data_IF_040789802118
#
_entry.id   IF_040789802118
#
_cell.length_a   1.000
_cell.length_b   1.000
_cell.length_c   1.000
_cell.angle_alpha   90.00
_cell.angle_beta   90.00
_cell.angle_gamma   90.00
#
_symmetry.space_group_name_H-M   'P 1'
#
loop_
_entity.id
_entity.type
_entity.pdbx_description
1 polymer ?
#
# COMPACT_ATOMS: atom_id res chain seq x y z
N UNK A 1 -18.37 49.48 -10.92
CA UNK A 1 -16.87 48.58 -11.34
C UNK A 1 -16.80 47.30 -11.30
N UNK A 2 -16.92 47.16 -9.79
CA UNK A 2 -16.31 46.05 -9.24
C UNK A 2 -17.13 44.39 -8.61
N UNK A 3 -18.47 44.82 -8.87
CA UNK A 3 -19.24 43.64 -9.39
C UNK A 3 -18.87 42.14 -10.10
N UNK A 4 -18.30 42.28 -11.19
CA UNK A 4 -17.99 41.50 -12.33
C UNK A 4 -16.76 41.22 -12.15
N UNK A 5 -16.06 41.49 -11.50
CA UNK A 5 -14.75 40.91 -11.25
C UNK A 5 -14.71 39.44 -10.05
N UNK A 6 -15.51 40.26 -8.90
CA UNK A 6 -16.15 39.12 -7.73
C UNK A 6 -16.44 38.26 -8.17
N UNK A 7 -17.84 38.54 -9.10
CA UNK A 7 -18.64 37.12 -10.04
C UNK A 7 -17.60 36.28 -10.08
N UNK A 8 -17.31 36.79 -11.81
CA UNK A 8 -15.91 35.94 -11.87
C UNK A 8 -15.12 35.47 -11.35
N UNK A 9 -14.36 36.03 -9.85
CA UNK A 9 -13.20 35.29 -9.03
C UNK A 9 -14.24 33.73 -8.39
N UNK A 10 -15.81 34.56 -7.80
CA UNK A 10 -16.36 33.39 -7.02
C UNK A 10 -16.39 32.07 -8.08
N UNK A 11 -17.27 32.32 -9.15
CA UNK A 11 -17.61 31.34 -10.24
C UNK A 11 -16.17 30.90 -10.46
N UNK A 12 -14.99 31.07 -10.83
CA UNK A 12 -13.79 30.16 -10.69
C UNK A 12 -13.20 29.42 -9.73
N UNK A 13 -13.47 30.09 -8.28
CA UNK A 13 -13.09 29.63 -6.85
C UNK A 13 -14.27 28.34 -6.98
N UNK A 14 -15.58 28.82 -7.21
CA UNK A 14 -16.43 27.24 -7.03
C UNK A 14 -16.08 26.29 -7.81
N UNK A 15 -15.81 26.82 -9.31
CA UNK A 15 -15.36 25.43 -10.31
C UNK A 15 -13.95 24.98 -10.36
N UNK A 16 -13.28 25.59 -9.32
CA UNK A 16 -11.91 24.36 -8.96
C UNK A 16 -11.99 23.86 -7.45
N UNK A 17 -12.86 24.43 -6.57
CA UNK A 17 -13.20 23.57 -5.53
C UNK A 17 -14.20 22.53 -6.15
N UNK A 18 -14.76 22.58 -6.74
CA UNK A 18 -15.81 21.57 -7.24
C UNK A 18 -14.89 20.38 -7.71
N UNK A 19 -14.09 20.85 -8.78
CA UNK A 19 -13.35 20.01 -9.60
C UNK A 19 -12.61 18.70 -8.12
N UNK A 20 -11.87 19.52 -7.31
CA UNK A 20 -10.85 19.32 -6.44
C UNK A 20 -11.73 18.39 -5.54
N UNK A 21 -12.79 18.24 -4.88
CA UNK A 21 -13.58 18.20 -3.95
C UNK A 21 -13.85 16.76 -4.49
N UNK A 22 -14.31 16.50 -5.91
CA UNK A 22 -14.93 15.17 -6.70
C UNK A 22 -13.45 14.36 -7.08
N UNK A 23 -11.96 15.11 -7.50
CA UNK A 23 -10.75 13.81 -7.41
C UNK A 23 -10.45 13.20 -6.23
N UNK A 24 -10.59 14.32 -4.82
CA UNK A 24 -10.79 13.61 -3.93
C UNK A 24 -11.37 12.72 -3.00
N UNK A 25 -12.20 12.63 -3.53
CA UNK A 25 -13.50 11.85 -2.74
C UNK A 25 -13.23 10.35 -4.08
N UNK A 26 -13.41 10.34 -5.11
CA UNK A 26 -13.11 9.60 -6.13
C UNK A 26 -11.64 8.51 -5.63
N UNK A 27 -10.24 9.30 -4.88
CA UNK A 27 -9.10 8.78 -5.06
C UNK A 27 -9.17 8.31 -3.33
N UNK A 28 -10.08 8.45 -2.46
CA UNK A 28 -10.82 8.10 -1.24
C UNK A 28 -11.67 7.20 -1.56
N UNK A 29 -12.46 6.50 -2.32
CA UNK A 29 -13.00 5.55 -2.72
C UNK A 29 -12.23 4.45 -3.16
N UNK A 30 -11.11 5.17 -4.35
CA UNK A 30 -10.07 4.08 -4.84
C UNK A 30 -9.33 3.43 -4.05
N UNK A 31 -9.08 3.79 -2.42
CA UNK A 31 -8.38 3.30 -2.07
C UNK A 31 -8.73 2.03 -1.26
N UNK A 32 -8.10 0.79 -1.62
CA UNK A 32 -8.64 -0.57 -0.76
C UNK A 32 -8.20 0.10 0.71
N UNK A 33 -9.16 -0.46 1.08
CA UNK A 33 -9.77 -0.53 2.89
C UNK A 33 -8.56 -1.58 3.28
N UNK A 34 -7.65 -2.12 2.84
CA UNK A 34 -6.88 -2.98 3.44
C UNK A 34 -5.65 -2.30 2.43
N UNK A 35 -5.13 -1.88 3.69
CA UNK A 35 -3.67 -1.80 3.40
C UNK A 35 -3.11 -2.54 3.19
N UNK A 36 -2.38 -3.14 1.77
CA UNK A 36 -1.88 -4.34 1.42
C UNK A 36 -0.60 -4.62 2.70
N UNK A 37 -0.52 -4.59 3.18
CA UNK A 37 0.17 -5.43 4.39
C UNK A 37 0.12 -6.52 3.87
N UNK A 38 1.04 -6.69 3.04
CA UNK A 38 1.65 -8.11 2.24
C UNK A 38 1.73 -9.06 3.90
N UNK A 39 0.89 -9.49 3.98
CA UNK A 39 0.93 -10.89 4.97
C UNK A 39 2.08 -11.92 4.57
N UNK A 40 3.28 -11.31 4.99
CA UNK A 40 4.52 -12.26 4.58
C UNK A 40 4.30 -13.24 5.24
N UNK A 41 3.28 -13.74 5.88
CA UNK A 41 3.21 -15.21 6.40
C UNK A 41 1.82 -15.32 6.46
N UNK A 42 1.01 -16.09 5.71
CA UNK A 42 -0.70 -16.06 5.40
C UNK A 42 -0.77 -16.98 6.96
N UNK A 43 -0.02 -17.03 7.64
CA UNK A 43 -0.64 -18.00 8.67
C UNK A 43 -0.28 -19.70 8.22
N UNK A 44 -0.59 -20.09 9.44
CA UNK A 44 -0.25 -21.88 9.27
C UNK A 44 1.05 -22.39 9.20
N UNK A 45 1.72 -23.26 9.73
CA UNK A 45 2.41 -24.07 8.79
C UNK A 45 2.25 -24.51 7.57
N UNK A 46 3.50 -24.60 6.75
CA UNK A 46 2.46 -25.12 5.03
C UNK A 46 2.67 -27.06 6.01
N UNK A 47 1.78 -27.80 4.96
CA UNK A 47 1.44 -29.07 5.38
C UNK A 47 2.99 -29.83 5.43
N UNK A 48 3.72 -29.65 4.34
CA UNK A 48 5.39 -30.07 4.30
C UNK A 48 6.14 -29.06 4.71
N UNK A 49 6.79 -29.56 5.11
CA UNK A 49 7.82 -28.83 6.47
C UNK A 49 9.09 -27.68 5.27
N UNK A 50 8.80 -26.65 5.04
CA UNK A 50 10.15 -25.60 4.31
C UNK A 50 11.02 -25.61 5.09
N UNK A 51 12.33 -25.25 4.11
CA UNK A 51 13.86 -24.72 4.74
C UNK A 51 13.25 -24.03 5.62
N UNK A 52 12.70 -22.41 5.06
CA UNK A 52 12.29 -21.65 5.72
C UNK A 52 11.22 -21.72 7.48
N UNK A 53 10.63 -22.73 7.24
CA UNK A 53 9.75 -23.02 8.48
C UNK A 53 10.75 -23.80 9.93
N UNK A 54 11.71 -24.56 9.14
CA UNK A 54 12.97 -25.10 10.14
C UNK A 54 13.40 -24.53 10.46
N UNK A 55 14.46 -23.12 9.98
CA UNK A 55 14.85 -22.46 10.94
C UNK A 55 14.08 -21.09 11.68
N UNK A 56 12.88 -21.08 11.53
CA UNK A 56 11.97 -20.12 12.14
C UNK A 56 11.87 -20.86 13.20
N UNK A 57 11.43 -22.09 13.87
CA UNK A 57 11.33 -23.09 14.65
C UNK A 57 12.60 -23.62 15.27
N UNK A 58 13.41 -23.43 14.62
CA UNK A 58 15.05 -23.51 15.12
C UNK A 58 16.11 -22.43 15.20
N UNK A 59 15.35 -21.02 15.03
CA UNK A 59 15.75 -19.42 15.47
C UNK A 59 17.15 -19.46 14.71
N UNK A 60 16.93 -20.21 13.91
CA UNK A 60 18.11 -19.48 12.73
C UNK A 60 18.15 -18.37 11.85
N UNK A 61 18.68 -17.13 12.02
CA UNK A 61 18.40 -16.37 10.78
C UNK A 61 18.94 -16.28 9.71
N UNK A 62 18.76 -17.29 9.43
CA UNK A 62 20.30 -17.29 7.91
C UNK A 62 19.20 -18.61 7.14
N UNK A 63 18.81 -17.55 5.70
CA UNK A 63 18.03 -18.45 4.62
C UNK A 63 18.97 -17.91 3.68
N UNK A 64 19.45 -16.87 3.46
CA UNK A 64 19.99 -16.47 2.46
C UNK A 64 21.57 -17.72 1.68
N UNK A 65 22.00 -18.35 2.75
CA UNK A 65 23.43 -17.95 2.20
C UNK A 65 23.78 -20.18 2.46
N UNK A 66 22.82 -20.98 2.81
CA UNK A 66 23.01 -22.14 2.69
C UNK A 66 22.89 -23.19 1.50
N UNK A 67 23.08 -22.81 1.13
CA UNK A 67 22.61 -23.93 -0.71
C UNK A 67 24.14 -23.57 -1.38
N UNK A 68 25.04 -22.71 -0.89
CA UNK A 68 25.57 -22.76 -2.15
C UNK A 68 27.25 -23.19 -0.99
N UNK A 69 27.30 -23.04 0.47
CA UNK A 69 28.44 -23.39 1.11
C UNK A 69 28.69 -25.11 1.34
N UNK A 70 27.87 -25.94 0.87
CA UNK A 70 27.65 -27.15 1.05
C UNK A 70 28.03 -28.05 -0.11
N UNK A 71 28.24 -27.21 -1.31
CA UNK A 71 28.99 -27.98 -2.46
C UNK A 71 30.56 -27.24 -2.74
N UNK A 72 31.03 -26.99 -1.67
CA UNK A 72 32.55 -27.14 -2.12
C UNK A 72 33.49 -27.49 -0.86
#
# INVERSE_FOLDING_TARGET
MVAPIIAGAAVAAAAYAGRYSIQAWQAFKARPPTARLRKFYEGGFQPTMTKREAALILGIRCYCHIKTSIYY
#
